data_IF_825026550945
#
_entry.id   IF_825026550945
#
_cell.length_a   1.000
_cell.length_b   1.000
_cell.length_c   1.000
_cell.angle_alpha   90.00
_cell.angle_beta   90.00
_cell.angle_gamma   90.00
#
_symmetry.space_group_name_H-M   'P 1'
#
loop_
_entity.id
_entity.type
_entity.pdbx_description
1 polymer ?
#
# COMPACT_ATOMS: atom_id res chain seq x y z
N UNK A 1 11.83 1.96 -14.08
CA UNK A 1 12.31 1.07 -12.98
C UNK A 1 11.52 -0.40 -12.29
N UNK A 2 12.47 -1.23 -12.42
CA UNK A 2 11.95 -2.55 -11.75
C UNK A 2 10.43 -2.44 -10.54
N UNK A 3 9.78 -3.52 -10.21
CA UNK A 3 8.66 -3.18 -9.63
C UNK A 3 9.61 -4.21 -8.81
N UNK A 4 9.26 -3.71 -7.48
CA UNK A 4 9.72 -4.75 -6.41
C UNK A 4 8.71 -5.94 -6.41
N UNK A 5 8.73 -7.35 -6.27
CA UNK A 5 8.12 -7.97 -6.68
C UNK A 5 7.66 -7.99 -5.07
N UNK A 6 6.70 -7.16 -3.99
CA UNK A 6 5.98 -7.05 -3.36
C UNK A 6 5.19 -8.19 -2.86
N UNK A 7 4.43 -8.66 -3.64
CA UNK A 7 3.23 -10.01 -3.30
C UNK A 7 4.05 -11.03 -3.54
N UNK A 8 5.55 -11.43 -3.90
CA UNK A 8 5.80 -12.49 -3.47
C UNK A 8 6.97 -12.53 -2.61
N UNK A 9 6.92 -11.48 -1.72
CA UNK A 9 6.87 -11.49 -0.16
C UNK A 9 6.66 -11.88 0.48
N UNK A 10 6.35 -13.52 1.36
CA UNK A 10 6.34 -13.59 2.33
C UNK A 10 6.72 -13.63 3.67
N UNK A 11 5.98 -14.37 4.71
CA UNK A 11 6.52 -14.53 6.16
C UNK A 11 5.73 -15.68 6.42
N UNK A 12 6.52 -15.86 8.02
CA UNK A 12 5.91 -17.10 8.42
C UNK A 12 4.51 -16.24 9.34
N UNK A 13 3.93 -17.63 9.97
CA UNK A 13 3.00 -16.84 11.12
C UNK A 13 3.51 -16.26 12.60
N UNK A 14 4.63 -16.64 12.65
CA UNK A 14 5.76 -16.46 14.31
C UNK A 14 6.00 -14.84 13.58
N UNK A 15 6.73 -14.59 12.20
CA UNK A 15 7.35 -13.55 11.94
C UNK A 15 6.15 -12.39 12.08
N UNK A 16 5.00 -12.90 11.27
CA UNK A 16 3.78 -11.85 11.00
C UNK A 16 3.24 -11.81 12.93
N UNK A 17 3.35 -12.37 13.70
CA UNK A 17 3.04 -12.32 14.96
C UNK A 17 3.58 -11.56 15.51
N UNK A 18 4.63 -11.54 15.44
CA UNK A 18 6.28 -10.70 15.80
C UNK A 18 5.92 -9.30 14.98
N UNK A 19 6.02 -8.98 14.12
CA UNK A 19 5.76 -7.55 13.66
C UNK A 19 4.14 -7.02 13.69
N UNK A 20 3.16 -7.87 13.45
CA UNK A 20 1.74 -7.01 13.94
C UNK A 20 1.34 -6.88 15.27
N UNK A 21 2.19 -7.59 15.90
CA UNK A 21 1.22 -8.09 17.29
C UNK A 21 0.23 -8.55 18.20
N UNK A 22 -0.18 -9.42 16.33
CA UNK A 22 -1.59 -9.90 16.56
C UNK A 22 -0.80 -11.52 17.10
N UNK A 23 -1.74 -12.04 18.06
CA UNK A 23 -0.72 -13.88 18.12
C UNK A 23 -1.45 -14.76 17.15
N UNK A 24 -0.76 -15.97 16.94
CA UNK A 24 -0.56 -16.80 15.91
C UNK A 24 -2.35 -17.34 16.52
N UNK A 25 -2.54 -17.49 17.16
CA UNK A 25 -3.82 -18.07 17.30
C UNK A 25 -5.38 -17.19 16.90
N UNK A 26 -5.17 -15.87 16.98
CA UNK A 26 -5.65 -14.62 16.80
C UNK A 26 -5.75 -14.74 15.22
N UNK A 27 -4.37 -14.91 14.61
CA UNK A 27 -4.26 -15.06 13.23
C UNK A 27 -5.14 -16.18 12.57
N UNK A 28 -5.16 -17.26 13.21
CA UNK A 28 -5.41 -18.55 12.92
C UNK A 28 -7.31 -18.32 12.68
N UNK A 29 -7.73 -17.58 13.99
CA UNK A 29 -9.07 -17.45 13.79
C UNK A 29 -9.12 -16.45 13.09
N UNK A 30 -8.72 -15.36 12.94
CA UNK A 30 -9.03 -14.14 11.62
C UNK A 30 -9.20 -15.00 10.21
N UNK A 31 -8.01 -15.76 9.94
CA UNK A 31 -8.50 -16.73 8.94
C UNK A 31 -9.04 -17.71 8.55
N UNK A 32 -10.06 -18.81 9.68
CA UNK A 32 -10.96 -19.02 9.53
C UNK A 32 -12.21 -18.25 9.51
N UNK A 33 -12.61 -17.22 9.73
CA UNK A 33 -13.46 -16.30 9.29
C UNK A 33 -13.67 -15.58 8.10
N UNK A 34 -12.39 -16.18 7.43
CA UNK A 34 -12.44 -14.76 5.87
C UNK A 34 -11.78 -13.56 5.78
N UNK A 35 -11.47 -13.14 7.63
CA UNK A 35 -11.29 -11.86 7.23
C UNK A 35 -9.75 -11.72 7.03
N UNK A 36 -8.76 -12.28 7.18
CA UNK A 36 -7.32 -12.60 6.35
C UNK A 36 -7.53 -13.52 5.40
N UNK A 37 -6.30 -14.07 4.66
CA UNK A 37 -5.89 -15.06 3.60
C UNK A 37 -4.50 -15.42 4.12
N UNK A 38 -3.96 -16.41 4.02
CA UNK A 38 -3.03 -16.93 3.77
C UNK A 38 -2.27 -17.09 2.44
N UNK A 39 -1.49 -16.94 2.59
CA UNK A 39 -0.72 -17.65 0.61
C UNK A 39 -0.75 -19.00 0.58
N UNK A 40 -0.89 -19.49 -0.30
CA UNK A 40 -0.96 -20.63 -0.90
C UNK A 40 0.87 -21.24 -0.71
N UNK A 41 1.44 -22.41 -0.12
CA UNK A 41 2.13 -22.97 -0.22
C UNK A 41 1.94 -24.37 -0.53
N UNK A 42 2.74 -24.74 -0.91
CA UNK A 42 3.23 -26.42 -2.07
C UNK A 42 3.68 -26.93 -1.07
N UNK A 43 3.92 -27.91 -0.50
CA UNK A 43 4.16 -28.75 0.66
C UNK A 43 4.34 -29.32 1.71
N UNK A 44 3.34 -28.45 2.22
CA UNK A 44 2.63 -28.43 4.10
C UNK A 44 3.35 -27.53 4.60
N UNK A 45 2.98 -27.12 5.88
CA UNK A 45 3.88 -26.72 6.62
C UNK A 45 3.16 -25.14 7.11
N UNK A 46 3.99 -24.45 8.00
CA UNK A 46 2.97 -23.38 8.51
C UNK A 46 2.69 -22.77 7.49
N UNK A 47 1.44 -21.92 8.10
CA UNK A 47 1.00 -20.99 7.54
C UNK A 47 1.74 -19.79 7.00
N UNK A 48 1.79 -19.27 5.78
CA UNK A 48 2.52 -18.20 5.04
C UNK A 48 1.43 -17.11 4.92
N UNK A 49 2.17 -16.10 4.94
CA UNK A 49 1.47 -14.61 4.45
C UNK A 49 2.17 -13.80 3.65
N UNK A 50 1.88 -13.14 2.59
CA UNK A 50 2.11 -12.07 1.66
C UNK A 50 2.27 -10.84 2.57
N UNK A 51 3.45 -9.97 2.07
CA UNK A 51 3.52 -8.58 2.58
C UNK A 51 2.30 -7.81 2.70
N UNK A 52 1.15 -7.98 1.47
CA UNK A 52 0.33 -7.19 1.36
C UNK A 52 -1.16 -7.98 2.62
N UNK A 53 -0.83 -9.11 2.85
CA UNK A 53 -1.89 -9.36 3.87
C UNK A 53 -0.95 -8.80 5.32
N UNK A 54 0.37 -9.07 5.38
CA UNK A 54 0.79 -8.32 6.98
C UNK A 54 0.17 -7.29 6.74
N UNK A 55 0.26 -6.17 6.03
CA UNK A 55 -0.05 -4.91 6.18
C UNK A 55 -1.58 -4.66 6.42
N UNK A 56 -2.31 -5.84 6.21
CA UNK A 56 -3.86 -5.42 6.10
C UNK A 56 -4.14 -5.81 7.84
N UNK A 57 -3.20 -7.06 8.20
CA UNK A 57 -2.95 -7.84 9.27
C UNK A 57 -2.99 -6.48 10.52
N UNK A 58 -2.11 -5.60 10.24
CA UNK A 58 -1.48 -4.54 11.16
C UNK A 58 -2.65 -3.48 11.24
N UNK A 59 -2.80 -3.19 9.95
CA UNK A 59 -3.93 -2.41 9.74
C UNK A 59 -5.49 -2.41 10.71
N UNK A 60 -6.19 -3.98 10.77
CA UNK A 60 -6.99 -4.44 12.07
C UNK A 60 -6.46 -4.34 13.11
N UNK A 61 -5.39 -4.31 13.41
CA UNK A 61 -4.67 -4.27 14.37
C UNK A 61 -4.74 -3.29 15.04
N UNK A 62 -4.28 -2.10 14.74
CA UNK A 62 -4.31 -0.68 14.72
C UNK A 62 -5.72 0.13 14.97
N UNK A 63 -6.53 -0.33 14.28
CA UNK A 63 -8.31 -0.10 14.67
C UNK A 63 -8.76 -0.46 15.93
N UNK A 64 -8.33 -1.81 16.10
CA UNK A 64 -8.76 -2.53 17.15
C UNK A 64 -7.95 -2.46 18.26
N UNK A 65 -6.59 -1.39 18.72
CA UNK A 65 -6.17 -0.78 19.46
C UNK A 65 -7.15 0.38 20.04
N UNK A 66 -7.58 1.15 18.78
CA UNK A 66 -8.36 2.17 18.80
C UNK A 66 -9.39 2.02 19.14
N UNK A 67 -10.50 0.53 19.81
CA UNK A 67 -11.32 0.95 20.49
C UNK A 67 -13.01 -0.41 19.10
N UNK A 68 -12.78 -0.48 18.27
CA UNK A 68 -13.30 -0.79 17.18
C UNK A 68 -13.54 -2.42 17.39
N UNK A 69 -14.54 -3.21 17.32
CA UNK A 69 -15.09 -4.06 17.14
C UNK A 69 -14.08 -4.98 15.91
N UNK A 70 -13.66 -6.25 15.96
CA UNK A 70 -13.28 -6.74 15.18
C UNK A 70 -13.79 -6.84 13.69
N UNK A 71 -15.08 -6.69 13.64
CA UNK A 71 -15.48 -6.81 12.29
C UNK A 71 -15.47 -5.42 12.39
N UNK A 72 -15.97 -4.46 12.53
CA UNK A 72 -15.79 -3.28 12.37
C UNK A 72 -14.09 -2.84 11.59
N UNK A 73 -13.28 -3.27 12.80
CA UNK A 73 -11.95 -2.74 12.15
C UNK A 73 -11.17 -3.50 10.99
N UNK A 74 -11.80 -5.17 10.53
CA UNK A 74 -11.64 -5.93 9.26
C UNK A 74 -12.40 -4.87 7.93
N UNK A 75 -13.61 -4.26 8.28
CA UNK A 75 -14.43 -3.13 7.18
C UNK A 75 -13.56 -2.79 7.05
N UNK A 76 -12.82 -1.30 8.16
CA UNK A 76 -11.98 -0.33 8.00
C UNK A 76 -10.66 -0.43 6.95
N UNK A 77 -10.10 -1.76 7.58
CA UNK A 77 -8.52 -2.47 7.00
C UNK A 77 -9.01 -2.62 5.39
N UNK A 78 -10.09 -3.28 5.58
CA UNK A 78 -10.40 -3.31 3.49
C UNK A 78 -10.86 -2.11 3.12
N UNK A 79 -11.82 -1.16 3.27
CA UNK A 79 -11.75 0.16 2.65
C UNK A 79 -10.29 0.79 2.48
N UNK A 80 -9.71 0.68 3.52
CA UNK A 80 -8.29 1.77 3.68
C UNK A 80 -7.05 0.67 2.52
N UNK A 81 -6.98 -0.40 2.06
CA UNK A 81 -6.78 -1.34 0.86
C UNK A 81 -7.22 -0.80 -0.33
N UNK A 82 -8.04 -0.93 -0.33
CA UNK A 82 -9.14 -0.13 -1.92
C UNK A 82 -8.42 0.93 -1.92
N UNK A 83 -8.17 2.05 -1.15
CA UNK A 83 -8.26 3.29 -1.41
C UNK A 83 -6.46 3.41 -1.78
N UNK A 84 -5.61 2.30 -1.12
CA UNK A 84 -4.41 2.12 -1.28
C UNK A 84 -4.01 1.50 -2.69
N UNK A 85 -5.09 0.72 -3.17
CA UNK A 85 -4.35 0.12 -4.44
C UNK A 85 -4.98 1.45 -5.50
N UNK A 86 -6.26 2.05 -5.52
CA UNK A 86 -6.62 2.66 -5.93
C UNK A 86 -4.80 4.24 -6.30
N UNK A 87 -4.92 4.33 -4.86
CA UNK A 87 -3.74 5.66 -5.00
C UNK A 87 -2.27 4.87 -5.89
N UNK A 88 -1.69 3.33 -5.33
CA UNK A 88 -0.78 2.96 -6.24
C UNK A 88 -0.93 2.44 -7.45
N UNK A 89 -2.24 2.98 -8.26
CA UNK A 89 -2.75 2.82 -9.69
C UNK A 89 -2.30 4.12 -10.10
N UNK A 90 -2.57 4.96 -9.37
CA UNK A 90 -2.46 6.73 -10.24
C UNK A 90 -1.16 6.51 -10.12
N UNK A 91 -0.07 6.41 -8.85
CA UNK A 91 1.30 6.79 -9.11
C UNK A 91 2.04 5.41 -9.71
N UNK A 92 1.60 4.30 -10.38
CA UNK A 92 2.41 3.80 -11.64
C UNK A 92 2.00 4.15 -12.85
N UNK A 93 0.68 4.81 -12.89
CA UNK A 93 0.47 5.14 -14.57
C UNK A 93 0.63 6.67 -14.63
N UNK A 94 0.99 7.65 -13.42
CA UNK A 94 1.49 8.91 -13.57
C UNK A 94 2.74 9.51 -12.99
N UNK A 95 3.37 8.89 -12.20
CA UNK A 95 4.69 8.95 -11.61
C UNK A 95 5.37 8.46 -12.52
N UNK A 96 6.23 10.35 -13.17
CA UNK A 96 7.44 9.40 -14.16
C UNK A 96 8.61 9.68 -13.67
N UNK A 97 8.97 11.14 -12.67
CA UNK A 97 10.34 11.17 -12.05
C UNK A 97 10.06 12.00 -11.33
N UNK A 98 10.79 11.97 -10.00
CA UNK A 98 10.78 12.86 -9.32
C UNK A 98 12.31 13.64 -8.76
N UNK A 99 12.46 15.21 -8.87
CA UNK A 99 13.40 15.60 -8.65
C UNK A 99 13.49 16.43 -7.13
N UNK A 100 14.80 16.03 -6.77
CA UNK A 100 14.72 16.59 -5.28
C UNK A 100 16.04 17.79 -5.16
N UNK A 101 15.98 18.74 -4.70
CA UNK A 101 16.88 19.79 -4.97
C UNK A 101 16.59 21.50 -4.19
N UNK A 102 17.10 21.98 -4.61
CA UNK A 102 16.69 23.46 -4.44
C UNK A 102 14.68 23.50 -4.58
N UNK A 103 14.74 23.00 -5.51
CA UNK A 103 12.94 23.09 -5.57
C UNK A 103 12.58 21.18 -5.62
N UNK A 104 11.73 20.72 -5.32
CA UNK A 104 11.46 19.48 -5.14
C UNK A 104 10.18 19.52 -6.17
N UNK A 105 10.39 18.68 -7.12
CA UNK A 105 9.50 18.28 -8.33
C UNK A 105 9.11 17.22 -8.58
N UNK A 106 7.72 16.87 -8.92
CA UNK A 106 7.25 15.43 -9.51
C UNK A 106 6.55 15.58 -11.12
N UNK A 107 7.45 14.78 -11.65
CA UNK A 107 6.60 14.82 -13.24
C UNK A 107 5.43 13.98 -13.28
N UNK A 108 4.69 14.40 -13.36
CA UNK A 108 3.25 13.06 -13.90
C UNK A 108 2.86 12.97 -15.30
N UNK A 109 3.89 13.36 -15.86
CA UNK A 109 3.77 12.81 -17.55
C UNK A 109 2.84 14.19 -18.59
N UNK A 110 2.49 13.61 -19.59
CA UNK A 110 1.60 14.42 -19.86
C UNK A 110 0.69 14.81 -19.82
N UNK A 111 -0.18 16.04 -19.84
CA UNK A 111 -1.23 16.75 -20.09
C UNK A 111 -2.59 16.09 -20.85
N UNK A 112 -3.48 14.89 -20.74
CA UNK A 112 -4.23 14.78 -21.62
C UNK A 112 -4.69 16.03 -22.73
N UNK A 113 -5.53 16.47 -21.61
CA UNK A 113 -6.13 17.94 -22.38
C UNK A 113 -4.99 18.63 -23.67
N UNK A 114 -3.80 18.90 -23.65
CA UNK A 114 -2.74 19.35 -24.20
C UNK A 114 -1.77 18.86 -24.20
N UNK A 115 -1.38 17.56 -24.71
CA UNK A 115 -0.22 16.59 -25.26
C UNK A 115 0.84 17.49 -25.44
N UNK A 116 0.91 18.59 -26.02
CA UNK A 116 2.05 19.43 -25.99
C UNK A 116 3.21 19.96 -24.74
N UNK A 117 2.16 19.55 -23.78
CA UNK A 117 2.49 19.91 -22.07
C UNK A 117 2.99 19.17 -21.58
N UNK A 118 3.93 18.60 -20.14
CA UNK A 118 3.58 18.05 -19.07
C UNK A 118 3.29 18.89 -17.81
N UNK A 119 2.72 17.72 -16.83
CA UNK A 119 1.96 18.24 -15.62
C UNK A 119 2.90 17.97 -14.68
N UNK A 120 3.34 18.62 -14.31
CA UNK A 120 4.66 18.92 -13.21
C UNK A 120 3.93 19.82 -12.01
N UNK A 121 4.00 18.58 -10.52
CA UNK A 121 3.95 19.11 -9.33
C UNK A 121 5.15 19.61 -8.23
N UNK A 122 5.14 20.98 -8.38
CA UNK A 122 6.13 21.38 -7.53
C UNK A 122 5.91 21.64 -6.13
N UNK A 123 6.65 21.86 -5.08
CA UNK A 123 6.84 21.94 -3.67
C UNK A 123 7.59 23.45 -3.69
N UNK A 124 6.76 24.60 -3.23
CA UNK A 124 7.74 26.16 -2.68
C UNK A 124 6.86 26.60 -1.28
N UNK A 125 7.53 26.72 -0.60
CA UNK A 125 6.98 27.20 1.07
C UNK A 125 6.10 25.84 1.36
N UNK A 126 6.58 25.07 1.95
CA UNK A 126 6.06 23.67 2.13
C UNK A 126 4.38 23.56 1.77
N UNK A 127 4.13 23.89 0.04
CA UNK A 127 2.92 23.25 -0.42
C UNK A 127 3.00 23.12 -2.02
N UNK A 128 2.02 22.32 -2.36
CA UNK A 128 2.65 21.69 -3.35
C UNK A 128 1.22 22.60 -4.57
N UNK A 129 1.92 22.79 -5.45
CA UNK A 129 1.91 23.47 -6.77
C UNK A 129 1.74 22.96 -8.40
N UNK A 130 1.20 23.38 -9.14
CA UNK A 130 0.94 22.60 -10.41
C UNK A 130 1.70 23.59 -11.83
N UNK A 131 2.18 22.84 -12.39
CA UNK A 131 2.39 23.59 -13.67
C UNK A 131 2.49 22.92 -14.94
N UNK A 132 2.46 23.67 -16.08
CA UNK A 132 2.70 23.08 -17.37
C UNK A 132 3.91 23.39 -18.20
N UNK A 133 4.77 22.37 -17.86
CA UNK A 133 5.81 22.55 -18.87
C UNK A 133 5.55 21.93 -20.26
N UNK A 134 6.46 22.58 -21.23
CA UNK A 134 6.67 22.63 -22.59
C UNK A 134 7.12 20.95 -23.12
N UNK A 135 6.95 19.95 -23.75
CA UNK A 135 7.51 19.17 -24.21
C UNK A 135 8.45 18.86 -25.22
N UNK A 136 9.85 18.84 -24.88
CA UNK A 136 11.09 18.74 -26.00
C UNK A 136 11.13 17.79 -26.72
#
# INVERSE_FOLDING_TARGET
MKKVPIDEMILGIGDVARVTGVSPSQLRYWERKGYVHSAEVTGGGNRKFSYKTVIEIRQIKTFLDEGYTLSSAVQRAQKRSVYAEVLRSFFEERFMALTAGEQTTIDLGVFDPEPTKRLIAYRQEEQWHFRLDSVE
#
